data_IF_282124242157
#
_entry.id   IF_282124242157
#
_cell.length_a   1.000
_cell.length_b   1.000
_cell.length_c   1.000
_cell.angle_alpha   90.00
_cell.angle_beta   90.00
_cell.angle_gamma   90.00
#
_symmetry.space_group_name_H-M   'P 1'
#
loop_
_entity.id
_entity.type
_entity.pdbx_description
1 polymer ?
#
# COMPACT_ATOMS: atom_id res chain seq x y z
N UNK A 1 -6.29 35.38 -15.61
CA UNK A 1 -4.73 35.28 -15.45
C UNK A 1 -4.59 34.65 -14.29
N UNK A 2 -3.58 33.55 -14.19
CA UNK A 2 -3.14 32.75 -12.76
C UNK A 2 -3.79 32.23 -12.20
N UNK A 3 -4.39 30.35 -12.22
CA UNK A 3 -4.19 29.22 -11.39
C UNK A 3 -2.87 29.54 -10.38
N UNK A 4 -2.98 29.56 -8.86
CA UNK A 4 -1.82 28.89 -8.48
C UNK A 4 -2.37 28.41 -7.32
N UNK A 5 -2.96 27.10 -6.87
CA UNK A 5 -1.96 26.88 -6.27
C UNK A 5 -1.35 26.47 -5.13
N UNK A 6 -2.34 25.70 -3.73
CA UNK A 6 -1.75 25.84 -2.88
C UNK A 6 -2.43 25.09 -1.90
N UNK A 7 -2.47 23.67 -2.00
CA UNK A 7 -3.33 23.10 -1.34
C UNK A 7 -2.24 22.96 0.16
N UNK A 8 -3.43 23.96 1.33
CA UNK A 8 -2.67 23.53 2.51
C UNK A 8 -2.75 22.30 3.54
N UNK A 9 -1.22 21.97 2.78
CA UNK A 9 -0.99 20.71 4.32
C UNK A 9 -1.30 21.35 6.00
N UNK A 10 -2.71 20.94 6.00
CA UNK A 10 -2.82 21.08 7.53
C UNK A 10 -2.35 20.53 8.55
N UNK A 11 -1.36 20.75 8.92
CA UNK A 11 -0.65 20.64 9.93
C UNK A 11 -1.76 20.86 11.31
N UNK A 12 -2.02 20.06 12.06
CA UNK A 12 -2.35 20.00 13.56
C UNK A 12 -2.22 19.49 14.79
N UNK A 13 -0.51 20.33 15.42
CA UNK A 13 0.20 19.95 16.35
C UNK A 13 -1.17 19.57 17.31
N UNK A 14 -1.05 18.81 18.15
CA UNK A 14 -1.06 18.87 19.61
C UNK A 14 -0.79 17.38 20.63
N UNK A 15 0.67 17.52 20.84
CA UNK A 15 1.04 16.28 22.33
C UNK A 15 2.42 15.92 22.11
N UNK A 16 3.26 16.25 22.78
CA UNK A 16 4.87 15.61 22.72
C UNK A 16 4.85 14.56 23.30
N UNK A 17 5.81 13.58 23.26
CA UNK A 17 6.89 12.89 23.38
C UNK A 17 6.81 11.40 23.22
N UNK A 18 5.98 10.99 22.19
CA UNK A 18 6.45 9.93 21.59
C UNK A 18 6.95 10.18 19.84
N UNK A 19 7.83 9.77 19.64
CA UNK A 19 8.85 9.75 18.26
C UNK A 19 7.72 9.04 17.25
N UNK A 20 6.60 9.49 17.13
CA UNK A 20 5.02 8.92 15.97
C UNK A 20 4.53 10.17 15.41
N UNK A 21 5.23 10.13 14.13
CA UNK A 21 4.37 11.08 13.27
C UNK A 21 3.21 11.11 13.03
N UNK A 22 2.05 11.34 12.99
CA UNK A 22 0.28 11.23 12.44
C UNK A 22 0.41 12.18 11.15
N UNK A 23 0.28 11.17 10.25
CA UNK A 23 -0.19 11.61 8.94
C UNK A 23 -1.87 12.02 8.52
N UNK A 24 -2.65 12.46 8.35
CA UNK A 24 -3.47 12.38 7.71
C UNK A 24 -3.69 12.58 6.13
N UNK A 25 -4.12 11.39 5.68
CA UNK A 25 -3.94 11.32 4.20
C UNK A 25 -5.67 10.94 3.37
N UNK A 26 -5.45 11.88 2.56
CA UNK A 26 -6.94 11.97 1.94
C UNK A 26 -6.82 11.12 0.48
N UNK A 27 -8.07 10.17 0.21
CA UNK A 27 -7.88 9.38 -0.64
C UNK A 27 -9.27 9.76 -1.90
N UNK A 28 -9.37 9.75 -2.70
CA UNK A 28 -10.36 9.77 -3.29
C UNK A 28 -10.82 8.70 -3.66
N UNK A 29 -12.27 8.29 -3.62
CA UNK A 29 -13.00 6.96 -4.13
C UNK A 29 -13.00 7.19 -5.67
N UNK A 30 -12.35 7.30 -6.57
CA UNK A 30 -12.50 6.98 -7.80
C UNK A 30 -11.62 6.00 -8.35
N UNK A 31 -12.72 4.75 -8.91
CA UNK A 31 -11.84 3.88 -9.59
C UNK A 31 -10.42 4.49 -10.36
N UNK A 32 -9.68 3.86 -10.09
CA UNK A 32 -8.04 3.81 -11.35
C UNK A 32 -8.72 3.24 -12.55
N UNK A 33 -8.95 4.63 -13.10
CA UNK A 33 -9.27 3.81 -14.75
C UNK A 33 -7.52 3.91 -15.18
N UNK A 34 -7.47 3.09 -15.89
CA UNK A 34 -6.16 2.55 -16.53
C UNK A 34 -6.66 3.78 -17.73
N UNK A 35 -5.11 4.84 -17.87
CA UNK A 35 -5.34 5.89 -18.97
C UNK A 35 -4.80 5.29 -19.72
N UNK A 36 -5.45 5.07 -21.11
CA UNK A 36 -5.34 4.78 -22.24
C UNK A 36 -5.13 5.30 -23.17
N UNK A 37 -5.07 6.05 -23.73
CA UNK A 37 -4.58 7.05 -24.79
C UNK A 37 -6.07 6.80 -25.81
N UNK A 38 -6.97 7.39 -25.89
CA UNK A 38 -8.55 7.50 -26.48
C UNK A 38 -8.99 5.73 -25.97
N UNK A 39 -8.84 5.56 -24.99
CA UNK A 39 -9.53 4.56 -24.43
C UNK A 39 -9.68 3.34 -25.53
N UNK A 40 -8.49 3.41 -26.42
CA UNK A 40 -8.76 2.00 -27.58
C UNK A 40 -7.68 0.84 -26.65
N UNK A 41 -8.59 -0.41 -26.52
CA UNK A 41 -7.43 -1.43 -25.94
C UNK A 41 -7.84 -2.83 -27.38
N UNK A 42 -6.75 -3.02 -28.14
CA UNK A 42 -6.38 -4.20 -28.71
C UNK A 42 -6.21 -5.20 -27.95
N UNK A 43 -7.23 -6.26 -28.84
CA UNK A 43 -6.90 -7.88 -28.75
C UNK A 43 -7.81 -8.53 -28.46
N UNK A 44 -8.07 -9.69 -27.15
CA UNK A 44 -9.14 -10.36 -26.94
C UNK A 44 -10.43 -9.24 -26.25
N UNK A 45 -11.78 -9.89 -26.49
CA UNK A 45 -12.80 -8.72 -26.00
C UNK A 45 -12.58 -8.82 -24.84
N UNK A 46 -12.24 -9.82 -24.06
CA UNK A 46 -12.51 -10.10 -22.83
C UNK A 46 -11.44 -9.22 -21.67
N UNK A 47 -10.47 -8.07 -22.62
CA UNK A 47 -9.64 -7.44 -21.96
C UNK A 47 -10.04 -5.91 -22.47
N UNK A 48 -10.76 -5.97 -22.78
CA UNK A 48 -11.39 -4.35 -23.91
C UNK A 48 -11.77 -3.60 -22.72
N UNK A 49 -12.48 -4.13 -21.42
CA UNK A 49 -13.13 -3.26 -20.20
C UNK A 49 -12.50 -2.09 -19.53
N UNK A 50 -12.45 -1.09 -19.68
CA UNK A 50 -11.92 0.33 -18.79
C UNK A 50 -12.68 0.65 -17.85
N UNK A 51 -13.78 1.27 -17.87
CA UNK A 51 -14.53 1.76 -16.86
C UNK A 51 -14.92 1.42 -15.53
N UNK A 52 -15.23 -0.06 -15.69
CA UNK A 52 -15.70 -1.02 -14.28
C UNK A 52 -14.52 -1.47 -13.68
N UNK A 53 -12.95 -1.44 -14.09
CA UNK A 53 -11.80 -2.06 -13.58
C UNK A 53 -11.57 -1.69 -12.01
N UNK A 54 -11.91 -3.02 -11.03
CA UNK A 54 -11.82 -2.19 -9.64
C UNK A 54 -10.33 -2.42 -9.35
N UNK A 55 -9.79 -1.74 -8.83
CA UNK A 55 -8.25 -1.44 -8.47
C UNK A 55 -8.25 -2.99 -7.45
N UNK A 56 -6.89 -4.11 -7.32
CA UNK A 56 -6.95 -5.33 -6.57
C UNK A 56 -6.25 -5.10 -5.17
N UNK A 57 -6.22 -3.74 -5.07
CA UNK A 57 -5.57 -3.25 -3.64
C UNK A 57 -6.60 -2.71 -2.75
N UNK A 58 -6.63 -3.16 -1.46
CA UNK A 58 -7.28 -1.97 -0.78
C UNK A 58 -7.39 -0.89 -0.52
N UNK A 59 -7.72 0.40 -0.64
CA UNK A 59 -7.65 1.54 -0.14
C UNK A 59 -6.89 2.01 0.76
N UNK A 60 -6.82 1.27 1.99
CA UNK A 60 -6.05 1.83 3.21
C UNK A 60 -4.32 1.51 2.71
N UNK A 61 -4.08 -0.05 1.79
CA UNK A 61 -2.71 0.09 1.24
C UNK A 61 -2.44 0.93 0.67
N UNK A 62 -3.13 1.43 -0.70
CA UNK A 62 -2.66 2.24 -1.24
C UNK A 62 -2.33 3.76 -0.35
N UNK A 63 -3.02 3.74 0.52
CA UNK A 63 -2.89 4.90 1.30
C UNK A 63 -1.34 4.69 1.90
N UNK A 64 -1.23 3.68 2.78
CA UNK A 64 0.18 3.51 3.45
C UNK A 64 1.33 3.93 2.59
N UNK A 65 1.22 3.44 0.84
CA UNK A 65 1.95 3.12 0.21
C UNK A 65 2.25 5.13 -0.74
N UNK A 66 0.91 5.83 -0.68
CA UNK A 66 1.49 7.30 -0.74
C UNK A 66 2.26 7.83 0.17
N UNK A 67 1.92 7.15 1.47
CA UNK A 67 2.64 7.71 2.81
C UNK A 67 4.23 7.68 3.18
N UNK A 68 4.37 6.14 2.74
CA UNK A 68 5.87 5.87 2.50
C UNK A 68 6.62 6.67 1.20
N UNK A 69 5.90 6.71 0.09
CA UNK A 69 6.77 7.48 -0.88
C UNK A 69 6.83 8.97 -0.71
N UNK A 70 5.89 9.52 -0.30
CA UNK A 70 6.05 10.79 0.27
C UNK A 70 6.95 11.38 1.00
N UNK A 71 7.54 10.03 2.21
CA UNK A 71 7.81 10.35 3.33
C UNK A 71 9.35 9.12 2.94
N UNK A 72 10.04 9.06 2.62
CA UNK A 72 11.03 8.11 2.29
C UNK A 72 12.04 7.65 3.55
N UNK A 73 12.24 8.58 4.25
CA UNK A 73 13.02 8.32 5.33
C UNK A 73 12.48 7.64 6.47
N UNK A 74 10.90 8.18 6.81
CA UNK A 74 9.98 7.71 7.60
C UNK A 74 9.18 5.74 6.94
N UNK A 75 9.28 4.81 8.23
CA UNK A 75 8.90 3.64 7.66
C UNK A 75 7.59 3.85 8.56
N UNK A 76 6.21 3.14 7.64
CA UNK A 76 4.70 2.74 8.09
C UNK A 76 4.94 1.52 8.82
N UNK A 77 4.43 2.26 10.36
CA UNK A 77 4.38 1.01 10.83
C UNK A 77 2.47 0.16 10.68
N UNK A 78 1.53 0.62 10.53
CA UNK A 78 -0.10 0.29 10.89
C UNK A 78 -0.75 1.89 10.08
N UNK A 79 -1.97 1.71 9.90
CA UNK A 79 -2.78 2.26 9.37
C UNK A 79 -4.20 2.07 10.30
N UNK A 80 -5.22 3.94 10.55
CA UNK A 80 -6.61 3.10 10.90
C UNK A 80 -7.47 4.08 10.16
N UNK A 81 -8.70 3.87 9.78
CA UNK A 81 -9.84 4.51 9.35
C UNK A 81 -10.22 5.57 10.41
N UNK A 82 -10.60 6.85 9.87
CA UNK A 82 -11.03 7.97 10.47
C UNK A 82 -12.26 8.23 10.57
N UNK A 83 -12.57 8.54 8.47
CA UNK A 83 -13.86 9.11 7.96
C UNK A 83 -13.58 8.87 7.03
N UNK A 84 -15.28 8.80 6.44
CA UNK A 84 -16.06 8.60 5.02
C UNK A 84 -16.40 10.15 4.44
N UNK A 85 -16.29 10.68 3.16
CA UNK A 85 -17.07 11.33 2.54
C UNK A 85 -17.61 10.69 1.49
N UNK A 86 -18.20 11.07 0.63
CA UNK A 86 -18.87 10.44 -0.72
C UNK A 86 -17.42 10.27 -1.56
N UNK A 87 -16.70 10.97 -1.48
CA UNK A 87 -15.99 10.99 -2.54
C UNK A 87 -14.60 10.74 -1.64
N UNK A 88 -14.43 11.17 -0.57
CA UNK A 88 -12.90 10.79 -0.24
C UNK A 88 -12.75 9.65 1.20
N UNK A 89 -11.73 8.90 1.03
CA UNK A 89 -11.24 7.92 2.41
C UNK A 89 -10.54 8.65 2.91
N UNK A 90 -10.43 8.72 4.59
CA UNK A 90 -9.73 9.54 5.57
C UNK A 90 -9.05 8.17 6.32
N UNK A 91 -7.60 7.81 6.03
CA UNK A 91 -7.02 7.55 7.03
C UNK A 91 -5.80 7.85 7.81
N UNK A 92 -5.54 7.80 8.62
CA UNK A 92 -3.80 8.38 9.95
C UNK A 92 -3.42 7.16 9.73
N UNK A 93 -2.22 7.81 9.53
CA UNK A 93 -0.90 6.67 9.23
C UNK A 93 0.03 6.71 10.08
N UNK A 94 0.47 5.53 10.84
CA UNK A 94 1.63 5.34 12.05
C UNK A 94 2.73 5.42 11.04
N UNK A 95 3.74 7.02 10.94
CA UNK A 95 5.03 6.42 10.63
C UNK A 95 6.23 6.78 12.42
N UNK A 96 7.08 6.04 11.31
CA UNK A 96 8.18 5.82 12.51
C UNK A 96 9.52 5.97 12.05
N UNK A 97 10.59 6.87 12.57
CA UNK A 97 11.80 7.06 12.25
C UNK A 97 12.95 5.67 12.66
N UNK A 98 13.19 5.22 11.53
CA UNK A 98 13.85 3.83 11.47
C UNK A 98 15.61 4.43 12.22
N UNK A 99 15.65 5.61 12.01
CA UNK A 99 17.33 6.25 12.48
C UNK A 99 17.47 6.98 13.91
N UNK A 100 16.62 6.94 14.66
CA UNK A 100 16.67 7.14 15.75
C UNK A 100 17.06 6.16 16.72
N UNK A 101 17.87 6.17 17.96
CA UNK A 101 18.55 5.10 18.82
C UNK A 101 16.80 5.17 19.77
N UNK A 102 16.04 5.00 19.95
CA UNK A 102 15.25 4.56 20.74
C UNK A 102 14.51 3.42 20.34
N UNK A 103 14.49 3.12 18.73
CA UNK A 103 13.11 2.66 17.94
C UNK A 103 14.28 1.20 17.30
N UNK A 104 15.75 1.93 17.55
CA UNK A 104 16.66 0.51 17.07
C UNK A 104 17.20 -0.35 18.18
N UNK A 105 16.89 0.35 19.49
CA UNK A 105 17.07 -0.41 20.49
C UNK A 105 16.03 -1.08 20.96
N UNK A 106 14.66 -1.01 20.62
CA UNK A 106 13.59 -1.24 20.99
C UNK A 106 13.20 -2.80 20.22
N UNK A 107 13.14 -4.07 20.78
CA UNK A 107 13.34 -5.32 20.47
C UNK A 107 11.85 -5.62 19.64
N UNK A 108 10.73 -4.91 20.39
CA UNK A 108 9.23 -5.15 19.79
C UNK A 108 8.85 -4.23 18.58
N UNK A 109 9.91 -3.53 17.69
CA UNK A 109 9.73 -2.50 16.97
C UNK A 109 10.72 -2.96 15.64
N UNK A 110 11.95 -3.02 16.40
CA UNK A 110 12.97 -3.61 15.39
C UNK A 110 12.63 -4.29 13.82
N UNK A 111 12.16 -5.24 14.56
CA UNK A 111 12.06 -6.51 13.20
C UNK A 111 10.46 -5.85 12.33
N UNK A 112 10.39 -5.08 12.45
CA UNK A 112 9.24 -3.84 11.66
C UNK A 112 9.72 -3.01 10.39
N UNK A 113 11.03 -2.37 10.71
CA UNK A 113 11.93 -1.58 9.56
C UNK A 113 12.22 -1.67 8.39
N UNK A 114 11.86 -2.96 7.75
CA UNK A 114 11.70 -3.20 6.56
C UNK A 114 10.40 -2.99 5.43
N UNK A 115 10.43 -2.09 4.16
CA UNK A 115 9.07 -1.29 3.86
C UNK A 115 7.72 -2.70 3.76
N UNK A 116 6.92 -2.82 4.70
CA UNK A 116 5.73 -3.44 4.99
C UNK A 116 5.14 -3.35 3.88
N UNK A 117 4.51 -1.75 3.56
CA UNK A 117 3.66 -1.05 2.68
C UNK A 117 3.36 -1.89 1.48
N UNK A 118 5.04 -1.98 0.50
CA UNK A 118 5.15 -2.24 -0.84
C UNK A 118 4.80 -3.61 -0.95
N UNK A 119 5.03 -4.50 0.07
CA UNK A 119 5.07 -6.01 0.15
C UNK A 119 3.93 -6.48 0.58
N UNK A 120 2.52 -5.86 1.01
CA UNK A 120 1.24 -6.76 1.11
C UNK A 120 1.38 -7.78 1.60
N UNK A 121 2.33 -8.38 2.62
CA UNK A 121 2.34 -9.04 3.94
C UNK A 121 1.69 -9.28 5.14
N UNK A 122 0.13 -9.17 5.08
CA UNK A 122 -1.24 -9.44 6.06
C UNK A 122 -2.24 -10.32 6.01
N UNK A 123 -1.61 -11.34 5.70
CA UNK A 123 -2.84 -12.86 5.28
C UNK A 123 -1.60 -13.70 6.54
N UNK A 124 -2.43 -14.50 7.29
CA UNK A 124 -2.23 -15.94 8.05
C UNK A 124 -3.38 -16.11 8.48
N UNK A 125 -3.42 -17.91 8.29
CA UNK A 125 -4.24 -18.25 8.26
C UNK A 125 -4.79 -19.61 7.46
N UNK A 126 -5.38 -20.58 7.49
CA UNK A 126 -5.99 -21.75 6.51
C UNK A 126 -6.17 -21.33 5.44
N UNK A 127 -7.34 -20.46 5.11
CA UNK A 127 -7.90 -20.14 3.68
C UNK A 127 -6.70 -19.60 2.93
N UNK A 128 -5.68 -19.43 3.25
CA UNK A 128 -4.52 -18.78 1.98
C UNK A 128 -3.71 -19.85 1.33
N UNK A 129 -3.71 -20.93 1.33
CA UNK A 129 -2.40 -22.26 1.29
C UNK A 129 -2.21 -22.13 -0.65
N UNK A 130 -3.38 -21.68 -1.65
CA UNK A 130 -2.95 -21.05 -2.69
C UNK A 130 -2.26 -19.83 -2.60
N UNK A 131 -2.05 -19.36 -1.71
CA UNK A 131 -1.62 -17.76 -1.91
C UNK A 131 0.08 -17.76 -0.71
N UNK A 132 0.12 -18.78 -0.41
CA UNK A 132 1.64 -19.16 0.26
C UNK A 132 2.22 -20.14 -0.41
N UNK A 133 4.22 -19.44 -0.81
CA UNK A 133 4.53 -18.28 -0.08
C UNK A 133 3.90 -16.98 -0.41
N UNK A 134 3.67 -17.08 -2.07
CA UNK A 134 3.33 -15.95 -2.60
C UNK A 134 2.33 -16.63 -4.36
N UNK A 135 1.22 -16.22 -4.59
CA UNK A 135 0.24 -16.24 -5.95
C UNK A 135 1.27 -16.91 -6.62
N UNK A 136 2.38 -16.39 -6.58
CA UNK A 136 3.51 -16.41 -8.25
C UNK A 136 4.07 -17.66 -7.71
N UNK A 137 4.57 -17.87 -6.22
CA UNK A 137 5.86 -18.82 -6.04
C UNK A 137 4.65 -20.05 -6.19
N UNK A 138 3.56 -20.06 -5.84
CA UNK A 138 2.47 -20.88 -5.47
C UNK A 138 2.48 -21.66 -7.10
N UNK A 139 2.16 -20.43 -8.18
CA UNK A 139 1.96 -20.77 -9.25
C UNK A 139 3.32 -21.90 -9.88
N UNK A 140 4.24 -20.94 -10.04
CA UNK A 140 5.30 -21.54 -10.58
C UNK A 140 6.44 -22.85 -9.66
N UNK A 141 5.60 -23.27 -8.47
CA UNK A 141 6.05 -24.56 -8.12
C UNK A 141 4.70 -25.75 -8.84
N UNK A 142 3.87 -25.37 -8.68
CA UNK A 142 2.51 -26.52 -9.44
C UNK A 142 2.88 -26.40 -10.98
N UNK A 143 3.89 -25.48 -12.02
CA UNK A 143 3.41 -25.54 -13.59
C UNK A 143 5.45 -25.85 -13.71
N UNK A 144 6.23 -26.29 -12.43
CA UNK A 144 7.65 -26.49 -13.19
C UNK A 144 7.50 -28.20 -13.28
N UNK A 145 8.21 -28.39 -14.51
CA UNK A 145 8.27 -29.91 -14.64
C UNK A 145 9.79 -30.21 -13.27
N UNK A 146 9.68 -31.27 -12.69
CA UNK A 146 10.62 -31.74 -11.56
C UNK A 146 11.07 -33.21 -12.87
N UNK A 147 12.51 -32.93 -13.72
CA UNK A 147 13.05 -34.07 -14.21
C UNK A 147 13.74 -35.00 -13.41
N UNK A 148 13.45 -35.90 -12.56
CA UNK A 148 14.13 -37.43 -11.97
C UNK A 148 14.92 -37.43 -12.77
N UNK A 149 16.42 -37.18 -12.75
CA UNK A 149 17.87 -38.14 -13.39
C UNK A 149 17.79 -39.42 -12.38
N UNK A 150 16.96 -40.51 -12.99
CA UNK A 150 17.77 -41.68 -12.15
C UNK A 150 18.46 -41.96 -12.48
N UNK A 151 19.38 -42.35 -10.64
CA UNK A 151 20.44 -42.39 -10.92
C UNK A 151 20.90 -43.81 -10.73
#
# INVERSE_FOLDING_TARGET
MKMVLGLLFYVKELWVCLDLFVIYSKYAVYPLSVFVIRGIVYGNPKNQGITQIKFQRNKRSVAEERAGRKLGGLKVLNSYWINEDSTYKYFEIILVDAAHNAIWNDPRINPVQQQRELRGLRGRGHLNTKARPSRRGTWKRNNTDSLSVLR
#
